data_IF_828729534213
#
_entry.id   IF_828729534213
#
_cell.length_a   1.000
_cell.length_b   1.000
_cell.length_c   1.000
_cell.angle_alpha   90.00
_cell.angle_beta   90.00
_cell.angle_gamma   90.00
#
_symmetry.space_group_name_H-M   'P 1'
#
loop_
_entity.id
_entity.type
_entity.pdbx_description
1 polymer ?
#
# COMPACT_ATOMS: atom_id res chain seq x y z
N UNK A 1 -30.26 -19.34 -62.46
CA UNK A 1 -29.93 -18.66 -62.38
C UNK A 1 -30.19 -17.36 -61.42
N UNK A 2 -29.36 -17.39 -60.45
CA UNK A 2 -28.88 -15.62 -59.76
C UNK A 2 -29.78 -15.31 -58.91
N UNK A 3 -30.05 -14.79 -57.67
CA UNK A 3 -28.32 -14.82 -56.72
C UNK A 3 -28.73 -15.00 -55.19
N UNK A 4 -28.14 -15.60 -54.48
CA UNK A 4 -27.09 -14.82 -54.18
C UNK A 4 -27.60 -13.42 -53.39
N UNK A 5 -28.09 -13.17 -52.05
CA UNK A 5 -26.84 -13.28 -50.87
C UNK A 5 -26.82 -11.38 -50.97
N UNK A 6 -27.48 -10.92 -49.74
CA UNK A 6 -27.00 -9.95 -48.90
C UNK A 6 -27.54 -9.60 -47.68
N UNK A 7 -27.36 -11.13 -46.85
CA UNK A 7 -27.58 -10.77 -45.62
C UNK A 7 -26.06 -9.73 -44.89
N UNK A 8 -26.63 -8.34 -45.17
CA UNK A 8 -26.10 -7.84 -44.36
C UNK A 8 -25.73 -7.86 -43.26
N UNK A 9 -24.88 -8.21 -42.48
CA UNK A 9 -23.94 -8.73 -41.20
C UNK A 9 -23.71 -7.26 -40.73
N UNK A 10 -24.91 -6.39 -39.82
CA UNK A 10 -24.48 -5.37 -39.24
C UNK A 10 -24.11 -5.55 -37.83
N UNK A 11 -23.14 -6.31 -38.20
CA UNK A 11 -22.14 -6.82 -36.49
C UNK A 11 -22.29 -4.80 -36.62
N UNK A 12 -23.26 -4.29 -35.64
CA UNK A 12 -22.90 -2.90 -34.98
C UNK A 12 -21.85 -3.64 -33.72
N UNK A 13 -20.19 -2.82 -33.83
CA UNK A 13 -19.96 -2.66 -32.89
C UNK A 13 -20.36 -2.16 -31.80
N UNK A 14 -20.71 -2.79 -30.91
CA UNK A 14 -21.27 -2.35 -29.52
C UNK A 14 -19.87 -1.53 -29.25
N UNK A 15 -20.64 -0.50 -28.87
CA UNK A 15 -19.83 0.61 -28.17
C UNK A 15 -19.83 0.16 -27.05
N UNK A 16 -18.35 -0.47 -26.60
CA UNK A 16 -18.22 -0.69 -25.46
C UNK A 16 -17.30 0.27 -24.93
N UNK A 17 -18.62 1.55 -24.21
CA UNK A 17 -18.34 2.78 -23.79
C UNK A 17 -17.28 2.28 -22.83
N UNK A 18 -16.12 2.44 -23.05
CA UNK A 18 -15.11 2.34 -21.63
C UNK A 18 -15.52 3.25 -20.89
N UNK A 19 -15.68 2.76 -19.75
CA UNK A 19 -15.69 3.52 -18.33
C UNK A 19 -15.13 3.46 -17.79
N UNK A 20 -14.04 4.19 -17.13
CA UNK A 20 -13.07 3.78 -16.05
C UNK A 20 -12.93 5.29 -14.54
N UNK A 21 -13.03 4.31 -13.37
CA UNK A 21 -12.99 5.19 -12.53
C UNK A 21 -12.42 4.61 -11.17
N UNK A 22 -12.22 5.93 -10.02
CA UNK A 22 -11.81 4.95 -8.96
C UNK A 22 -13.04 4.59 -7.78
N UNK A 23 -13.01 3.76 -7.24
CA UNK A 23 -13.69 3.57 -6.68
C UNK A 23 -13.57 3.48 -4.56
N UNK A 24 -12.29 2.94 -4.28
CA UNK A 24 -11.99 3.49 -3.47
C UNK A 24 -10.72 4.17 -3.37
N UNK A 25 -10.96 5.13 -2.59
CA UNK A 25 -9.43 6.16 -2.22
C UNK A 25 -8.60 5.46 -1.29
N UNK A 26 -8.76 4.44 -0.31
CA UNK A 26 -8.20 4.01 1.08
C UNK A 26 -8.42 2.68 1.13
N UNK A 27 -7.93 2.11 0.11
CA UNK A 27 -8.08 0.23 0.87
C UNK A 27 -7.23 -0.26 1.75
N UNK A 28 -7.61 -1.29 2.37
CA UNK A 28 -7.11 -1.83 2.63
C UNK A 28 -6.46 -3.53 2.46
N UNK A 29 -6.28 -3.44 1.23
CA UNK A 29 -5.56 -4.85 0.90
C UNK A 29 -5.08 -4.04 -0.87
N UNK A 30 -3.34 -4.88 -0.82
CA UNK A 30 -2.95 -4.52 -1.94
C UNK A 30 -2.68 -5.78 -2.75
N UNK A 31 -2.94 -5.98 -4.33
CA UNK A 31 -3.03 -6.42 -5.13
C UNK A 31 -4.38 -7.75 -4.93
N UNK A 32 -5.22 -7.49 -3.73
CA UNK A 32 -6.82 -8.05 -3.47
C UNK A 32 -7.26 -8.94 -4.83
N UNK A 33 -8.02 -9.94 -4.81
CA UNK A 33 -8.29 -10.85 -5.96
C UNK A 33 -9.94 -10.23 -5.83
N UNK A 34 -10.41 -9.78 -5.21
CA UNK A 34 -11.84 -9.42 -4.48
C UNK A 34 -12.21 -8.31 -3.96
N UNK A 35 -13.16 -7.71 -4.59
CA UNK A 35 -14.20 -6.30 -3.55
C UNK A 35 -14.35 -6.69 -2.26
N UNK A 36 -14.06 -6.49 -1.10
CA UNK A 36 -14.31 -5.90 0.03
C UNK A 36 -15.08 -4.72 0.40
N UNK A 37 -16.20 -4.31 0.66
CA UNK A 37 -15.97 -2.87 1.07
C UNK A 37 -15.93 -2.74 2.37
N UNK A 38 -15.87 -3.61 3.07
CA UNK A 38 -15.05 -3.47 5.07
C UNK A 38 -13.69 -2.95 5.10
N UNK A 39 -13.42 -3.16 3.68
CA UNK A 39 -11.51 -2.93 3.54
C UNK A 39 -11.25 -1.41 2.90
N UNK A 40 -12.74 -1.11 2.47
CA UNK A 40 -12.33 0.29 1.94
C UNK A 40 -12.54 1.41 3.29
N UNK A 41 -12.09 2.47 3.33
CA UNK A 41 -12.06 3.54 4.16
C UNK A 41 -12.38 4.66 3.58
N UNK A 42 -12.07 4.87 2.78
CA UNK A 42 -12.30 6.32 2.12
C UNK A 42 -12.89 6.14 0.85
N UNK A 43 -13.34 7.55 0.35
CA UNK A 43 -14.06 7.82 -1.09
C UNK A 43 -13.80 8.51 -1.89
N UNK A 44 -13.72 8.26 -2.97
CA UNK A 44 -13.94 9.60 -4.19
C UNK A 44 -14.80 11.02 -3.70
N UNK A 45 -15.26 11.66 -4.82
CA UNK A 45 -16.06 12.78 -4.26
C UNK A 45 -17.34 12.30 -5.18
N UNK A 46 -18.53 12.89 -3.96
CA UNK A 46 -19.61 12.24 -4.89
C UNK A 46 -20.01 10.70 -5.17
N UNK A 47 -19.17 9.73 -3.92
CA UNK A 47 -18.92 8.71 -4.82
C UNK A 47 -20.45 7.95 -3.60
N UNK A 48 -21.47 8.61 -2.54
CA UNK A 48 -22.58 8.06 -2.29
C UNK A 48 -23.93 7.74 -3.27
N UNK A 49 -23.55 8.96 -4.39
CA UNK A 49 -24.38 8.87 -5.41
C UNK A 49 -24.28 7.18 -6.40
N UNK A 50 -22.83 7.58 -6.51
CA UNK A 50 -22.06 6.97 -7.93
C UNK A 50 -21.32 5.40 -8.02
N UNK A 51 -21.04 5.50 -6.34
CA UNK A 51 -20.02 4.03 -6.29
C UNK A 51 -20.81 3.45 -4.98
N UNK A 52 -21.74 2.40 -5.11
CA UNK A 52 -22.21 1.79 -4.42
C UNK A 52 -21.15 0.90 -3.23
N UNK A 53 -21.37 1.65 -1.61
CA UNK A 53 -20.45 1.09 -0.78
C UNK A 53 -21.27 -0.60 -0.92
N UNK A 54 -21.74 -1.00 -0.27
CA UNK A 54 -23.01 -2.20 -0.30
C UNK A 54 -23.29 -2.26 -1.69
N UNK A 55 -23.13 -3.13 -2.52
CA UNK A 55 -23.81 -3.56 -3.66
C UNK A 55 -22.40 -4.55 -4.98
N UNK A 56 -22.97 -4.63 -5.55
CA UNK A 56 -22.18 -5.34 -7.16
C UNK A 56 -20.85 -4.29 -7.63
N UNK A 57 -19.83 -4.89 -7.03
CA UNK A 57 -18.71 -3.79 -7.43
C UNK A 57 -18.66 -3.69 -8.85
N UNK A 58 -18.31 -2.04 -9.19
CA UNK A 58 -18.35 -1.52 -10.82
C UNK A 58 -19.68 -2.16 -11.57
N UNK A 59 -20.68 -2.24 -11.01
CA UNK A 59 -22.03 -2.09 -11.42
C UNK A 59 -22.81 -0.46 -11.98
N UNK A 60 -21.60 0.08 -11.36
CA UNK A 60 -22.36 2.01 -12.02
C UNK A 60 -21.43 2.64 -13.16
N UNK A 61 -21.98 2.56 -14.21
CA UNK A 61 -21.11 2.82 -15.26
C UNK A 61 -21.37 4.50 -15.37
N UNK A 62 -22.21 5.79 -14.35
CA UNK A 62 -22.45 6.46 -14.32
C UNK A 62 -20.98 7.41 -13.62
N UNK A 63 -19.84 7.11 -13.20
CA UNK A 63 -19.02 7.56 -12.51
C UNK A 63 -17.84 8.00 -13.89
N UNK A 64 -17.65 6.99 -14.35
CA UNK A 64 -16.69 7.26 -16.00
C UNK A 64 -17.30 8.89 -16.09
N UNK A 65 -15.73 9.81 -16.07
CA UNK A 65 -15.71 10.69 -16.81
C UNK A 65 -14.65 11.35 -17.38
N UNK A 66 -14.89 11.95 -18.71
CA UNK A 66 -13.27 12.33 -19.66
C UNK A 66 -13.50 13.97 -18.78
N UNK A 67 -12.30 14.59 -18.32
CA UNK A 67 -12.63 15.96 -18.58
C UNK A 67 -12.70 17.24 -19.83
N UNK A 68 -13.64 18.10 -19.07
CA UNK A 68 -13.80 18.90 -19.91
C UNK A 68 -12.96 20.35 -20.05
N UNK A 69 -12.55 21.47 -20.41
CA UNK A 69 -12.00 22.30 -20.14
C UNK A 69 -12.46 23.01 -19.14
N UNK A 70 -11.96 23.37 -17.40
CA UNK A 70 -12.58 24.10 -16.69
C UNK A 70 -13.39 23.58 -16.05
N UNK A 71 -13.76 22.21 -15.99
CA UNK A 71 -13.68 20.89 -15.48
C UNK A 71 -13.45 19.52 -15.42
N UNK A 72 -12.24 19.53 -14.61
CA UNK A 72 -11.38 18.47 -14.25
C UNK A 72 -11.95 17.00 -13.47
N UNK A 73 -12.63 17.81 -12.75
CA UNK A 73 -13.39 16.74 -12.01
C UNK A 73 -14.85 16.65 -11.94
N UNK A 74 -15.83 15.17 -12.67
CA UNK A 74 -16.77 15.74 -12.32
C UNK A 74 -18.32 15.74 -12.22
N UNK A 75 -17.69 16.06 -10.59
CA UNK A 75 -18.54 17.14 -9.84
C UNK A 75 -17.34 18.36 -9.40
N UNK A 76 -18.19 19.56 -9.12
CA UNK A 76 -17.69 20.67 -8.31
C UNK A 76 -17.29 20.37 -6.80
N UNK A 77 -15.89 20.58 -6.27
CA UNK A 77 -15.76 20.43 -5.15
C UNK A 77 -16.52 21.30 -4.24
N UNK A 78 -17.12 20.44 -3.25
CA UNK A 78 -17.85 20.69 -2.00
C UNK A 78 -17.91 19.91 -1.02
N UNK A 79 -16.40 19.84 -0.39
CA UNK A 79 -16.33 18.51 0.89
C UNK A 79 -17.77 18.72 1.92
N UNK A 80 -18.40 19.75 1.79
CA UNK A 80 -19.80 19.31 3.17
C UNK A 80 -20.36 18.82 2.34
N UNK A 81 -21.04 18.55 0.71
CA UNK A 81 -22.22 17.60 0.63
C UNK A 81 -21.19 16.63 -0.06
N UNK A 82 -20.46 16.18 -0.62
CA UNK A 82 -19.85 15.60 -1.33
C UNK A 82 -19.44 14.12 -0.39
N UNK A 83 -19.50 14.57 0.46
CA UNK A 83 -18.84 13.52 1.57
C UNK A 83 -19.64 12.73 2.81
N UNK A 84 -20.23 12.07 3.02
CA UNK A 84 -20.95 11.22 3.96
C UNK A 84 -20.37 10.69 4.88
N UNK A 85 -21.07 10.13 6.31
CA UNK A 85 -20.06 8.83 7.32
C UNK A 85 -20.40 7.74 6.84
N UNK A 86 -20.91 7.35 5.27
CA UNK A 86 -20.75 6.35 4.58
C UNK A 86 -19.68 6.19 3.44
N UNK A 87 -19.94 7.34 3.20
CA UNK A 87 -19.03 7.78 2.39
C UNK A 87 -17.86 8.61 2.10
N UNK A 88 -16.71 8.56 3.65
CA UNK A 88 -15.89 9.46 4.70
C UNK A 88 -14.65 9.90 2.89
N UNK A 89 -14.42 11.20 3.41
CA UNK A 89 -13.51 11.51 2.69
C UNK A 89 -11.96 10.79 3.04
N UNK A 90 -10.82 10.95 2.63
CA UNK A 90 -9.31 10.52 3.39
C UNK A 90 -8.76 11.16 4.18
N UNK A 91 -8.07 10.25 5.32
CA UNK A 91 -6.96 11.36 5.66
C UNK A 91 -5.44 9.99 5.62
N UNK A 92 -4.72 10.90 5.30
CA UNK A 92 -3.31 10.30 4.46
C UNK A 92 -2.13 10.68 5.62
N UNK A 93 -1.31 10.61 5.97
CA UNK A 93 0.15 10.79 6.18
C UNK A 93 1.03 10.95 5.79
N UNK A 94 1.96 11.78 6.01
CA UNK A 94 3.35 11.83 5.01
C UNK A 94 4.38 10.52 4.99
N UNK A 95 4.53 9.96 3.89
CA UNK A 95 4.84 8.58 3.50
C UNK A 95 4.11 8.01 3.74
N UNK A 96 2.75 7.67 3.76
CA UNK A 96 1.79 6.94 3.48
C UNK A 96 1.97 6.01 2.39
N UNK A 97 2.22 4.26 1.91
CA UNK A 97 1.66 4.17 0.79
C UNK A 97 -0.32 4.06 1.09
N UNK A 98 -0.92 4.41 -0.22
CA UNK A 98 -1.95 4.82 -0.25
C UNK A 98 -2.49 3.39 -1.18
N UNK A 99 -3.43 2.73 -1.16
CA UNK A 99 -3.97 1.94 -2.23
C UNK A 99 -5.51 2.15 -2.54
N UNK A 100 -5.46 2.21 -4.27
CA UNK A 100 -7.02 2.60 -4.62
C UNK A 100 -7.42 1.29 -5.49
N UNK A 101 -8.40 1.24 -5.28
CA UNK A 101 -9.49 0.34 -6.57
C UNK A 101 -9.99 0.95 -7.38
N UNK A 102 -10.48 -0.08 -8.60
CA UNK A 102 -10.89 0.61 -9.77
C UNK A 102 -11.62 -0.65 -10.18
N UNK A 103 -12.84 -0.85 -11.14
CA UNK A 103 -13.14 -1.79 -11.79
C UNK A 103 -12.66 -2.04 -13.66
N UNK A 104 -12.21 -3.35 -13.74
CA UNK A 104 -11.68 -3.61 -15.06
C UNK A 104 -12.27 -2.88 -16.23
N UNK A 105 -13.47 -3.42 -16.12
CA UNK A 105 -13.79 -2.62 -17.19
C UNK A 105 -13.85 -3.65 -18.76
N UNK A 106 -13.28 -4.51 -18.39
CA UNK A 106 -13.10 -5.25 -19.81
C UNK A 106 -11.88 -5.08 -20.44
N UNK A 107 -10.76 -3.81 -19.83
CA UNK A 107 -9.85 -3.16 -20.05
C UNK A 107 -8.44 -3.55 -19.56
N UNK A 108 -8.56 -5.34 -19.31
CA UNK A 108 -7.09 -5.64 -19.04
C UNK A 108 -6.99 -6.85 -19.92
N UNK A 109 -5.15 -6.92 -20.20
CA UNK A 109 -4.49 -7.96 -21.47
C UNK A 109 -4.45 -9.13 -20.56
N UNK A 110 -5.58 -10.22 -20.59
CA UNK A 110 -4.81 -11.65 -20.71
C UNK A 110 -5.36 -12.83 -21.22
N UNK A 111 -4.44 -13.04 -22.01
CA UNK A 111 -4.64 -14.71 -22.86
C UNK A 111 -5.17 -15.40 -22.67
N UNK A 112 -5.40 -15.75 -20.82
CA UNK A 112 -6.86 -16.84 -20.52
C UNK A 112 -7.98 -16.38 -20.89
N UNK A 113 -8.42 -15.04 -20.97
CA UNK A 113 -9.86 -14.88 -20.89
C UNK A 113 -9.78 -13.88 -22.26
N UNK A 114 -8.54 -12.97 -22.95
CA UNK A 114 -8.95 -11.42 -23.87
C UNK A 114 -7.93 -11.89 -24.61
N UNK A 115 -6.45 -11.07 -24.56
CA UNK A 115 -6.07 -10.70 -25.50
C UNK A 115 -4.70 -9.45 -24.91
N UNK A 116 -3.50 -10.06 -25.57
CA UNK A 116 -2.64 -8.88 -25.22
C UNK A 116 -2.13 -7.71 -25.73
N UNK A 117 -3.62 -7.25 -26.78
CA UNK A 117 -3.68 -6.06 -27.76
C UNK A 117 -4.40 -4.95 -26.50
N UNK A 118 -4.64 -5.20 -25.66
CA UNK A 118 -5.37 -4.45 -24.97
C UNK A 118 -4.72 -3.14 -23.95
N UNK A 119 -5.14 -1.67 -24.66
CA UNK A 119 -3.95 -0.53 -24.52
C UNK A 119 -3.97 0.13 -22.98
N UNK A 120 -2.89 0.28 -22.62
CA UNK A 120 -2.49 0.99 -21.41
C UNK A 120 -1.58 2.05 -21.63
N UNK A 121 -1.79 3.32 -21.68
CA UNK A 121 -1.54 4.47 -22.01
C UNK A 121 -0.75 5.22 -21.04
N UNK A 122 -0.71 4.98 -19.61
CA UNK A 122 0.02 5.36 -18.35
C UNK A 122 -1.47 5.85 -17.09
N UNK A 123 -1.01 5.44 -16.57
CA UNK A 123 -1.72 6.39 -15.26
C UNK A 123 -0.91 7.17 -13.86
N UNK A 124 -2.05 7.91 -13.74
CA UNK A 124 -0.71 9.29 -12.41
C UNK A 124 -1.63 9.27 -11.40
N UNK A 125 -1.14 9.79 -10.56
CA UNK A 125 -1.74 10.32 -9.50
C UNK A 125 -0.60 12.14 -9.53
N UNK A 126 -1.72 12.87 -9.42
CA UNK A 126 -1.79 14.56 -9.16
C UNK A 126 -2.29 14.89 -7.88
N UNK A 127 -1.94 15.86 -7.31
CA UNK A 127 -2.34 16.99 -5.83
C UNK A 127 -2.32 18.20 -6.74
N UNK A 128 -3.77 19.08 -6.42
CA UNK A 128 -3.64 20.35 -6.75
C UNK A 128 -3.27 21.18 -5.48
N UNK A 129 -3.58 22.86 -5.81
CA UNK A 129 -2.84 23.52 -4.56
C UNK A 129 -3.17 22.93 -2.95
N UNK A 130 -2.53 22.64 -1.87
CA UNK A 130 -2.54 23.20 -0.60
C UNK A 130 -3.93 23.63 -0.61
N UNK A 131 -4.42 23.39 0.28
CA UNK A 131 -6.04 24.11 0.87
C UNK A 131 -6.50 25.09 -0.42
N UNK A 132 -6.41 24.55 -1.40
CA UNK A 132 -7.50 24.86 -2.65
C UNK A 132 -8.61 25.22 -2.79
N UNK A 133 -9.26 26.15 -2.39
CA UNK A 133 -10.62 26.15 -2.52
C UNK A 133 -11.74 25.85 -3.94
N UNK A 134 -10.90 25.57 -5.27
CA UNK A 134 -11.70 24.91 -6.42
C UNK A 134 -10.77 23.89 -7.00
N UNK A 135 -10.87 23.23 -7.67
CA UNK A 135 -10.24 22.08 -8.80
C UNK A 135 -9.49 23.29 -9.58
N UNK A 136 -8.62 22.67 -10.37
CA UNK A 136 -7.68 23.34 -11.30
C UNK A 136 -7.97 23.10 -12.46
N UNK A 137 -8.30 24.36 -13.63
CA UNK A 137 -9.26 24.27 -14.45
C UNK A 137 -8.89 23.26 -15.41
N UNK A 138 -7.61 22.91 -15.78
CA UNK A 138 -6.80 21.78 -16.96
C UNK A 138 -6.15 20.64 -16.03
N UNK A 139 -6.47 19.70 -16.81
CA UNK A 139 -6.21 18.09 -15.99
C UNK A 139 -4.70 17.56 -16.19
N UNK A 140 -3.92 18.87 -17.12
CA UNK A 140 -2.41 18.71 -17.33
C UNK A 140 -1.83 20.36 -17.32
N UNK A 141 -2.81 21.19 -16.58
CA UNK A 141 -2.19 22.64 -15.92
C UNK A 141 -1.43 22.50 -14.90
N UNK A 142 -0.55 23.33 -14.97
CA UNK A 142 0.57 24.26 -14.21
C UNK A 142 0.47 23.67 -12.34
N UNK A 143 -1.09 23.79 -11.78
CA UNK A 143 -1.25 23.64 -10.40
C UNK A 143 -1.45 22.51 -9.95
N UNK A 144 -1.09 21.41 -10.87
CA UNK A 144 -1.31 19.70 -10.35
C UNK A 144 0.16 19.73 -10.57
N UNK A 145 0.54 19.09 -9.09
CA UNK A 145 1.76 18.04 -8.78
C UNK A 145 1.43 17.06 -9.16
N UNK A 146 2.13 16.06 -9.87
CA UNK A 146 2.16 14.65 -10.30
C UNK A 146 3.08 14.25 -9.18
N UNK A 147 2.53 13.38 -8.10
CA UNK A 147 3.39 13.00 -7.17
C UNK A 147 3.39 11.34 -7.07
N UNK A 148 2.37 10.63 -8.08
CA UNK A 148 3.08 9.27 -8.68
C UNK A 148 2.71 8.81 -10.32
N UNK A 149 3.44 8.00 -10.45
CA UNK A 149 3.41 7.55 -11.94
C UNK A 149 3.75 5.76 -12.05
N UNK A 150 2.24 5.54 -11.96
CA UNK A 150 1.99 3.88 -11.54
C UNK A 150 2.06 3.18 -12.94
N UNK A 151 2.52 3.69 -13.65
CA UNK A 151 3.02 3.24 -14.89
C UNK A 151 2.26 2.87 -16.06
N UNK A 152 2.51 1.83 -16.99
CA UNK A 152 1.51 1.48 -18.07
C UNK A 152 1.73 -0.09 -18.43
N UNK A 153 1.18 -1.02 -18.20
CA UNK A 153 1.21 -2.53 -18.62
C UNK A 153 1.69 -2.91 -20.42
N UNK A 154 2.39 -3.68 -20.10
CA UNK A 154 3.00 -3.98 -21.83
C UNK A 154 2.30 -4.95 -22.65
N UNK A 155 1.69 -4.15 -23.45
CA UNK A 155 0.92 -4.83 -24.86
C UNK A 155 1.52 -5.21 -26.36
N UNK A 156 1.00 -5.65 -27.10
CA UNK A 156 1.57 -6.01 -28.43
C UNK A 156 2.11 -7.40 -28.30
N UNK A 157 2.39 -7.52 -29.72
CA UNK A 157 2.60 -9.07 -30.26
C UNK A 157 4.03 -10.26 -29.53
N UNK A 158 4.97 -8.94 -29.32
CA UNK A 158 6.44 -9.12 -28.63
C UNK A 158 6.25 -9.55 -27.11
N UNK A 159 5.14 -9.17 -26.50
CA UNK A 159 5.30 -10.02 -25.22
C UNK A 159 4.40 -11.02 -25.00
N UNK A 160 5.56 -11.76 -24.54
CA UNK A 160 5.30 -13.32 -23.85
C UNK A 160 3.89 -13.54 -23.01
N UNK A 161 2.61 -14.44 -23.60
CA UNK A 161 1.64 -14.65 -22.68
C UNK A 161 1.88 -15.03 -21.30
N UNK A 162 2.68 -14.79 -20.53
CA UNK A 162 3.41 -14.99 -19.39
C UNK A 162 3.11 -13.93 -18.10
N UNK A 163 3.67 -13.08 -19.28
CA UNK A 163 3.54 -11.47 -18.87
C UNK A 163 2.16 -10.90 -18.72
N UNK A 164 1.16 -11.16 -19.50
CA UNK A 164 -0.41 -10.54 -19.61
C UNK A 164 -1.15 -11.72 -18.42
N UNK A 165 -0.58 -12.75 -18.33
CA UNK A 165 -1.24 -13.87 -16.73
C UNK A 165 -0.25 -13.56 -15.78
N UNK A 166 0.55 -12.81 -15.33
CA UNK A 166 0.73 -13.15 -14.16
C UNK A 166 0.74 -11.37 -13.21
N UNK A 167 0.24 -11.73 -12.26
CA UNK A 167 0.50 -10.38 -11.53
C UNK A 167 1.17 -10.23 -10.32
N UNK A 168 1.71 -9.29 -9.71
CA UNK A 168 1.15 -7.94 -9.65
C UNK A 168 1.48 -7.36 -11.45
N UNK A 169 0.43 -6.33 -12.14
CA UNK A 169 0.46 -5.94 -13.22
C UNK A 169 1.10 -4.47 -13.37
N UNK A 170 1.78 -3.78 -13.56
CA UNK A 170 1.72 -1.84 -13.75
C UNK A 170 0.96 -2.02 -14.46
N UNK A 171 0.79 -0.30 -14.60
CA UNK A 171 -0.64 0.49 -15.21
C UNK A 171 -2.26 0.00 -14.12
N UNK A 172 -2.95 0.01 -15.05
CA UNK A 172 -4.18 -0.05 -15.22
C UNK A 172 -4.52 -1.83 -14.79
N UNK A 173 -4.05 -2.69 -15.55
CA UNK A 173 -4.36 -4.04 -15.73
C UNK A 173 -4.07 -4.65 -14.49
N UNK A 174 -3.52 -3.95 -12.93
CA UNK A 174 -3.42 -4.78 -11.96
C UNK A 174 -4.81 -5.71 -11.57
N UNK A 175 -5.30 -6.76 -11.91
CA UNK A 175 -6.67 -7.09 -11.07
C UNK A 175 -6.38 -8.79 -11.72
N UNK A 176 -5.73 -9.66 -10.29
CA UNK A 176 -5.48 -10.88 -10.44
C UNK A 176 -6.83 -11.67 -10.97
N UNK A 177 -7.86 -11.10 -10.62
CA UNK A 177 -9.35 -11.87 -10.87
C UNK A 177 -9.86 -11.69 -12.00
N UNK A 178 -9.10 -10.81 -13.10
CA UNK A 178 -10.13 -10.53 -13.86
C UNK A 178 -10.87 -11.47 -15.35
N UNK A 179 -10.00 -13.02 -14.93
CA UNK A 179 -10.66 -13.67 -16.39
C UNK A 179 -11.89 -14.42 -15.40
N UNK A 180 -12.03 -14.09 -14.10
CA UNK A 180 -13.31 -14.50 -13.60
C UNK A 180 -14.91 -13.61 -13.81
N UNK A 181 -14.12 -12.23 -13.79
CA UNK A 181 -15.63 -11.86 -14.32
C UNK A 181 -14.62 -10.22 -14.69
N UNK A 182 -14.41 -10.47 -16.36
CA UNK A 182 -13.90 -9.08 -17.02
C UNK A 182 -14.73 -7.70 -17.15
N UNK A 183 -15.49 -7.64 -17.05
CA UNK A 183 -16.48 -6.39 -16.43
C UNK A 183 -16.28 -5.84 -14.76
N UNK A 184 -16.66 -6.69 -13.85
CA UNK A 184 -16.60 -6.28 -12.54
C UNK A 184 -15.10 -7.01 -11.74
N UNK A 185 -14.37 -7.35 -12.35
CA UNK A 185 -13.33 -7.40 -11.20
C UNK A 185 -12.83 -6.75 -10.62
N UNK A 186 -12.05 -6.78 -9.09
CA UNK A 186 -11.18 -5.47 -9.13
C UNK A 186 -9.84 -5.29 -9.23
N UNK A 187 -9.66 -4.17 -9.76
CA UNK A 187 -7.93 -3.86 -10.45
C UNK A 187 -7.21 -2.90 -8.88
N UNK A 188 -6.15 -3.14 -8.70
CA UNK A 188 -5.69 -2.50 -7.10
C UNK A 188 -4.80 -1.64 -7.45
N UNK A 189 -4.67 -0.10 -7.40
CA UNK A 189 -3.46 0.78 -7.44
C UNK A 189 -2.68 0.68 -6.30
N UNK A 190 -1.11 1.23 -6.24
CA UNK A 190 -0.62 2.07 -5.04
C UNK A 190 0.36 2.86 -5.19
N UNK A 191 0.05 4.22 -4.37
CA UNK A 191 1.43 4.61 -4.54
C UNK A 191 1.61 5.80 -2.77
N UNK A 192 2.69 6.43 -2.99
CA UNK A 192 3.21 6.72 -1.84
C UNK A 192 2.89 8.24 -1.60
N UNK A 193 2.44 8.86 -0.58
CA UNK A 193 2.64 10.18 -0.12
C UNK A 193 3.52 10.61 0.05
N UNK A 194 4.02 11.65 -1.12
CA UNK A 194 5.51 12.04 -0.73
C UNK A 194 5.69 13.11 0.75
N UNK A 195 7.09 12.41 1.18
CA UNK A 195 7.08 12.77 2.91
C UNK A 195 7.15 14.36 3.01
N UNK A 196 7.53 14.79 1.80
CA UNK A 196 7.19 16.64 2.01
C UNK A 196 6.37 17.28 1.70
N UNK A 197 5.28 16.44 1.27
CA UNK A 197 4.34 17.05 1.05
C UNK A 197 3.22 17.80 2.04
N UNK A 198 3.18 18.92 2.06
CA UNK A 198 3.36 19.96 3.39
C UNK A 198 1.49 19.18 3.65
N UNK A 199 1.53 19.29 5.19
CA UNK A 199 0.35 19.13 5.90
C UNK A 199 -1.26 20.03 5.15
N UNK A 200 -2.00 19.54 4.99
CA UNK A 200 -3.50 20.04 4.44
C UNK A 200 -4.53 19.20 3.54
N UNK A 201 -5.00 20.01 3.53
CA UNK A 201 -6.24 19.25 2.75
C UNK A 201 -6.25 19.64 1.19
N UNK A 202 -5.78 18.43 0.37
CA UNK A 202 -5.35 18.49 -1.60
C UNK A 202 -6.57 18.06 -1.84
N UNK A 203 -7.08 18.39 -3.21
CA UNK A 203 -7.49 17.74 -4.56
C UNK A 203 -6.76 16.82 -4.91
N UNK A 204 -6.77 15.77 -4.93
CA UNK A 204 -6.20 14.53 -5.75
C UNK A 204 -6.71 13.92 -6.74
N UNK A 205 -6.21 13.61 -7.96
CA UNK A 205 -6.73 13.57 -9.28
C UNK A 205 -5.73 12.70 -9.56
N UNK A 206 -6.58 11.15 -9.83
CA UNK A 206 -6.26 10.23 -10.78
C UNK A 206 -6.76 10.48 -12.41
N UNK A 207 -5.77 10.04 -13.10
CA UNK A 207 -5.50 10.09 -14.50
C UNK A 207 -5.49 8.48 -15.03
N UNK A 208 -6.38 8.15 -16.23
CA UNK A 208 -5.45 7.20 -16.32
C UNK A 208 -6.07 7.36 -18.44
N UNK A 209 -4.75 7.37 -18.83
CA UNK A 209 -5.19 7.00 -20.81
C UNK A 209 -5.19 5.60 -21.26
N UNK A 210 -6.31 5.26 -21.92
CA UNK A 210 -6.59 3.97 -22.47
C UNK A 210 -6.02 3.50 -23.73
N UNK A 211 -6.21 5.15 -24.46
CA UNK A 211 -5.60 4.90 -26.23
C UNK A 211 -4.90 6.17 -26.06
N UNK A 212 -3.93 6.19 -26.63
CA UNK A 212 -3.14 7.18 -27.04
C UNK A 212 -3.38 8.38 -27.66
N UNK A 213 -3.76 9.16 -27.32
CA UNK A 213 -3.88 10.36 -28.30
C UNK A 213 -5.63 10.63 -27.48
N UNK A 214 -6.36 10.00 -26.49
CA UNK A 214 -7.40 10.29 -25.93
C UNK A 214 -7.15 11.16 -24.38
N UNK A 215 -8.05 11.92 -24.67
CA UNK A 215 -8.12 12.21 -23.03
C UNK A 215 -8.61 11.17 -22.01
N UNK A 216 -7.66 11.62 -20.72
CA UNK A 216 -7.88 10.47 -19.45
C UNK A 216 -9.25 10.29 -19.04
N UNK A 217 -9.28 9.14 -18.55
CA UNK A 217 -10.26 9.02 -17.32
C UNK A 217 -10.01 9.48 -16.37
N UNK A 218 -10.92 10.15 -15.44
CA UNK A 218 -10.20 11.29 -14.30
C UNK A 218 -11.64 10.84 -13.29
N UNK A 219 -10.67 10.56 -11.69
CA UNK A 219 -11.72 10.31 -10.69
C UNK A 219 -10.91 11.69 -9.30
N UNK A 220 -11.72 12.53 -8.56
CA UNK A 220 -11.16 13.28 -7.97
C UNK A 220 -11.64 13.16 -6.83
N UNK A 221 -10.77 12.78 -5.75
CA UNK A 221 -11.18 13.19 -4.23
C UNK A 221 -10.55 14.28 -3.10
N UNK A 222 -10.99 14.65 -2.22
CA UNK A 222 -10.30 14.92 -1.26
C UNK A 222 -10.23 14.14 -0.64
N UNK A 223 -8.70 14.60 -0.08
CA UNK A 223 -8.30 14.38 1.50
C UNK A 223 -6.91 14.88 2.24
N UNK A 224 -7.32 15.06 3.52
CA UNK A 224 -6.50 15.45 4.79
C UNK A 224 -4.85 15.13 4.54
N UNK A 225 -3.96 15.34 4.62
CA UNK A 225 -2.47 14.93 4.35
C UNK A 225 -2.49 15.63 5.87
N UNK A 226 -1.67 14.58 6.58
CA UNK A 226 -0.81 15.29 7.99
C UNK A 226 0.28 14.46 8.44
N UNK A 227 0.92 15.01 9.40
CA UNK A 227 2.04 15.18 9.49
C UNK A 227 3.13 13.44 10.03
N UNK A 228 1.46 13.27 10.48
CA UNK A 228 2.29 11.58 10.76
C UNK A 228 0.98 10.41 10.84
N UNK A 229 1.35 9.32 11.67
CA UNK A 229 0.32 8.14 11.37
C UNK A 229 -0.48 7.86 12.63
N UNK A 230 -0.13 8.69 13.96
CA UNK A 230 -0.78 8.75 14.82
C UNK A 230 -1.91 9.97 15.10
N UNK A 231 -1.54 10.94 13.81
CA UNK A 231 -2.80 12.30 14.08
C UNK A 231 -3.27 11.72 12.73
N UNK A 232 -3.49 10.84 12.11
CA UNK A 232 -4.47 10.02 11.30
C UNK A 232 -5.01 8.97 11.93
N UNK A 233 -4.29 8.36 12.56
CA UNK A 233 -4.90 7.23 13.19
C UNK A 233 -6.03 7.48 14.41
N UNK A 234 -5.42 8.96 15.01
CA UNK A 234 -6.65 9.58 15.79
C UNK A 234 -7.82 10.10 15.09
N UNK A 235 -7.87 10.58 14.02
CA UNK A 235 -9.21 11.14 13.62
C UNK A 235 -9.78 9.65 13.13
N UNK A 236 -9.08 8.67 12.14
CA UNK A 236 -9.67 7.21 11.64
C UNK A 236 -10.40 6.77 12.79
N UNK A 237 -10.45 6.71 14.26
CA UNK A 237 -10.69 6.35 15.59
C UNK A 237 -11.56 6.84 15.67
N UNK A 238 -11.57 8.08 15.37
CA UNK A 238 -13.21 9.16 15.62
C UNK A 238 -14.38 9.15 15.08
N UNK A 239 -13.82 8.49 13.74
CA UNK A 239 -14.90 8.28 12.78
C UNK A 239 -15.08 6.37 12.79
N UNK A 240 -14.59 5.90 13.70
CA UNK A 240 -14.83 4.55 13.33
C UNK A 240 -14.53 3.15 12.60
N UNK A 241 -13.00 4.09 11.57
CA UNK A 241 -12.41 3.54 10.61
C UNK A 241 -11.46 2.66 11.38
N UNK A 242 -10.65 1.69 10.41
CA UNK A 242 -8.93 0.91 10.82
C UNK A 242 -8.16 2.10 10.75
N UNK A 243 -6.86 1.77 11.76
CA UNK A 243 -5.99 2.24 11.67
C UNK A 243 -5.08 1.62 10.89
N UNK A 244 -5.61 0.39 10.47
CA UNK A 244 -4.19 -0.32 9.84
C UNK A 244 -3.71 0.39 8.48
N UNK A 245 -2.54 -0.13 8.43
CA UNK A 245 -2.20 0.91 6.74
C UNK A 245 -2.89 -0.19 5.42
N UNK A 246 -2.57 -0.97 5.32
CA UNK A 246 -2.72 -1.75 4.54
C UNK A 246 -2.17 -3.53 5.12
N UNK A 247 -2.26 -4.65 4.19
CA UNK A 247 -1.92 -5.97 3.94
C UNK A 247 -1.82 -6.25 2.91
N UNK A 248 -0.85 -7.36 2.33
CA UNK A 248 -0.82 -8.08 0.61
C UNK A 248 -1.94 -9.04 0.69
N UNK A 249 -2.44 -9.50 -0.06
CA UNK A 249 -3.14 -10.19 -0.52
C UNK A 249 -2.60 -11.87 -1.31
N UNK A 250 -2.88 -12.84 0.08
CA UNK A 250 -1.99 -13.94 0.55
C UNK A 250 -0.93 -14.51 1.63
N UNK A 251 -0.95 -12.85 2.26
CA UNK A 251 -0.01 -12.71 3.29
C UNK A 251 1.55 -12.71 3.34
N UNK A 252 1.62 -12.80 1.87
CA UNK A 252 3.67 -12.63 1.97
C UNK A 252 3.75 -10.64 1.73
N UNK A 253 4.48 -10.05 1.62
CA UNK A 253 5.22 -9.47 0.79
C UNK A 253 5.63 -9.89 -0.43
N UNK A 254 4.98 -9.58 -1.48
CA UNK A 254 5.50 -9.63 -2.58
C UNK A 254 6.64 -8.57 -2.55
N UNK A 255 7.70 -9.55 -2.95
CA UNK A 255 9.55 -8.75 -2.57
C UNK A 255 9.43 -7.58 -3.94
N UNK A 256 9.55 -6.46 -3.68
CA UNK A 256 9.56 -5.31 -4.55
C UNK A 256 9.06 -6.04 -6.24
N UNK A 257 7.85 -5.20 -6.40
CA UNK A 257 7.54 -6.23 -8.11
C UNK A 257 8.45 -6.05 -8.78
N UNK A 258 8.90 -7.24 -9.67
CA UNK A 258 10.35 -7.46 -10.11
C UNK A 258 9.87 -5.80 -11.35
N UNK A 259 11.46 -5.37 -10.92
CA UNK A 259 11.53 -4.32 -12.04
C UNK A 259 11.72 -5.31 -12.90
N UNK A 260 10.79 -5.33 -13.70
CA UNK A 260 10.40 -5.59 -15.17
C UNK A 260 11.59 -4.63 -16.02
N UNK A 261 12.55 -5.56 -16.23
CA UNK A 261 13.64 -4.99 -17.04
C UNK A 261 13.31 -3.92 -18.19
N UNK A 262 13.46 -2.88 -18.20
CA UNK A 262 12.86 -2.31 -19.91
C UNK A 262 13.92 -2.63 -20.70
N UNK A 263 13.57 -3.47 -21.32
CA UNK A 263 14.00 -4.14 -22.33
C UNK A 263 14.44 -3.05 -23.49
N UNK A 264 15.99 -2.28 -23.11
CA UNK A 264 16.16 -1.48 -23.33
C UNK A 264 16.43 -2.08 -25.26
N UNK A 265 15.44 -1.52 -26.26
CA UNK A 265 15.61 -2.24 -27.72
C UNK A 265 14.49 -1.64 -28.52
N UNK A 266 13.96 -0.74 -28.36
CA UNK A 266 13.07 -0.18 -29.25
C UNK A 266 13.49 1.32 -28.85
N UNK A 267 14.83 1.90 -30.56
CA UNK A 267 15.09 2.84 -30.85
C UNK A 267 13.85 3.57 -31.68
N UNK A 268 13.09 4.44 -31.41
CA UNK A 268 13.04 5.37 -32.42
C UNK A 268 12.66 6.80 -31.83
N UNK A 269 14.19 7.04 -31.77
CA UNK A 269 14.72 8.07 -33.06
C UNK A 269 13.55 9.23 -33.37
N UNK A 270 13.71 10.58 -32.14
CA UNK A 270 15.18 11.85 -32.66
C UNK A 270 15.14 12.94 -31.91
N UNK A 271 16.74 12.98 -31.25
CA UNK A 271 17.28 14.57 -31.59
C UNK A 271 16.79 15.70 -30.81
N UNK A 272 17.29 16.64 -30.43
CA UNK A 272 18.65 16.87 -30.12
C UNK A 272 18.61 17.72 -28.91
N UNK A 273 19.54 17.92 -28.05
CA UNK A 273 19.98 18.99 -27.40
C UNK A 273 21.30 18.44 -26.43
N UNK A 274 22.32 18.97 -27.35
CA UNK A 274 23.96 18.74 -25.99
C UNK A 274 23.85 19.51 -24.67
N UNK A 275 24.82 19.05 -24.07
CA UNK A 275 24.95 19.95 -22.71
C UNK A 275 25.94 19.42 -21.61
N UNK A 276 26.89 18.95 -21.72
CA UNK A 276 28.03 18.28 -20.59
C UNK A 276 27.97 19.52 -19.62
N UNK A 277 27.92 18.82 -18.27
CA UNK A 277 29.54 18.89 -17.34
C UNK A 277 29.44 18.27 -16.17
N UNK A 278 30.46 17.37 -16.25
CA UNK A 278 30.53 16.72 -14.38
C UNK A 278 31.05 17.87 -13.55
N UNK A 279 30.58 17.48 -12.52
CA UNK A 279 31.89 18.51 -11.01
C UNK A 279 31.35 17.33 -10.01
N UNK A 280 32.72 16.50 -9.74
CA UNK A 280 33.14 15.64 -8.66
C UNK A 280 33.66 16.49 -7.76
N UNK A 281 33.20 16.60 -6.35
CA UNK A 281 33.16 17.45 -5.15
C UNK A 281 34.04 16.46 -4.80
N UNK A 282 34.74 16.08 -4.17
CA UNK A 282 35.88 15.46 -2.92
C UNK A 282 35.59 16.30 -1.99
N UNK A 283 35.24 15.78 -0.48
CA UNK A 283 35.25 16.19 0.84
C UNK A 283 36.16 15.58 1.89
N UNK A 284 36.64 16.51 2.21
CA UNK A 284 38.04 16.08 3.17
C UNK A 284 37.48 16.40 4.40
N UNK A 285 37.60 14.97 5.13
CA UNK A 285 37.48 14.82 6.45
C UNK A 285 38.45 15.36 7.23
N UNK A 286 38.76 16.04 8.14
CA UNK A 286 39.38 16.47 9.49
C UNK A 286 39.13 16.01 10.73
N UNK A 287 39.75 15.36 11.57
CA UNK A 287 39.60 14.68 12.42
C UNK A 287 39.92 15.79 13.58
N UNK A 288 39.69 16.43 14.43
CA UNK A 288 39.64 17.07 16.00
C UNK A 288 39.06 16.32 17.00
N UNK A 289 39.95 15.87 18.34
CA UNK A 289 39.48 15.21 19.81
C UNK A 289 38.75 16.34 20.29
N UNK A 290 37.86 15.70 21.54
CA UNK A 290 37.73 16.31 22.17
C UNK A 290 36.08 16.69 22.54
N UNK A 291 36.45 15.64 24.14
CA UNK A 291 35.74 15.59 25.42
C UNK A 291 33.77 15.76 25.16
N UNK A 292 33.13 15.07 26.18
CA UNK A 292 31.85 15.36 26.43
C UNK A 292 31.62 15.98 27.26
N UNK A 293 30.29 16.45 27.39
CA UNK A 293 29.34 17.16 28.00
C UNK A 293 28.00 16.59 27.73
N UNK A 294 27.48 16.16 28.71
CA UNK A 294 25.67 15.25 28.47
C UNK A 294 24.70 16.62 28.81
N UNK A 295 23.99 16.80 27.99
CA UNK A 295 22.40 17.06 27.93
C UNK A 295 21.57 17.07 26.96
N UNK A 296 20.93 15.64 26.99
CA UNK A 296 20.12 14.90 26.46
C UNK A 296 19.11 15.83 25.83
N UNK A 297 18.36 15.92 24.58
CA UNK A 297 17.45 16.83 23.77
C UNK A 297 16.96 15.53 23.01
N UNK A 298 15.91 14.87 22.82
CA UNK A 298 15.95 13.69 21.70
C UNK A 298 15.07 14.61 20.82
N UNK A 299 15.47 14.36 19.66
CA UNK A 299 14.68 14.63 18.26
C UNK A 299 15.19 13.38 17.52
N UNK A 300 13.94 13.01 17.21
CA UNK A 300 13.31 11.34 16.59
C UNK A 300 13.60 11.93 14.63
N UNK A 301 14.60 11.43 14.31
CA UNK A 301 14.70 11.60 12.56
C UNK A 301 14.00 9.63 12.17
N UNK A 302 13.06 9.87 11.73
CA UNK A 302 12.27 8.64 11.12
C UNK A 302 12.30 8.41 9.80
N UNK A 303 12.88 7.79 9.03
CA UNK A 303 12.55 7.31 7.60
C UNK A 303 13.55 5.94 7.57
N UNK A 304 12.56 5.05 7.09
CA UNK A 304 12.59 3.80 6.23
C UNK A 304 12.49 2.24 7.44
N UNK A 305 11.63 1.29 7.31
CA UNK A 305 11.26 0.29 7.72
C UNK A 305 11.56 0.13 9.21
N UNK A 306 10.30 0.05 9.82
CA UNK A 306 10.14 0.60 11.46
C UNK A 306 10.26 -0.85 12.20
N UNK A 307 12.07 -0.19 12.90
CA UNK A 307 12.62 -0.98 14.12
C UNK A 307 12.34 -0.46 14.65
N UNK A 308 11.70 -1.31 16.05
CA UNK A 308 11.10 -0.28 16.59
C UNK A 308 11.91 -0.37 17.99
N UNK A 309 12.67 1.10 17.90
CA UNK A 309 14.06 0.88 19.51
C UNK A 309 13.50 0.81 20.70
N UNK A 310 13.32 0.31 21.56
CA UNK A 310 12.53 0.54 22.60
C UNK A 310 13.82 0.62 23.71
N UNK A 311 15.00 1.52 23.55
CA UNK A 311 16.47 1.63 24.44
C UNK A 311 15.92 1.76 25.64
N UNK A 312 15.25 1.47 26.69
CA UNK A 312 14.79 1.66 27.76
C UNK A 312 15.23 0.46 28.38
N UNK A 313 16.88 0.63 29.37
CA UNK A 313 16.94 -0.59 30.06
C UNK A 313 16.12 -0.56 31.65
N UNK A 314 15.58 -1.54 31.88
CA UNK A 314 14.86 -1.70 33.34
C UNK A 314 15.56 -3.22 33.54
N UNK A 315 15.04 -3.18 35.35
CA UNK A 315 15.25 -4.06 36.38
C UNK A 315 13.68 -4.99 36.39
N UNK A 316 13.78 -6.32 36.55
CA UNK A 316 12.19 -6.74 36.93
C UNK A 316 12.56 -7.08 38.16
N UNK A 317 11.05 -7.36 38.72
CA UNK A 317 10.85 -7.66 40.44
C UNK A 317 11.98 -8.74 40.87
N UNK A 318 12.20 -9.57 39.89
CA UNK A 318 12.94 -10.66 40.43
C UNK A 318 14.71 -10.50 40.09
N UNK A 319 14.91 -9.41 40.09
CA UNK A 319 16.52 -9.13 40.31
C UNK A 319 17.23 -8.77 38.38
N UNK A 320 16.52 -9.60 37.46
CA UNK A 320 17.38 -9.76 36.39
C UNK A 320 16.97 -8.70 35.50
N UNK A 321 18.20 -8.30 34.64
CA UNK A 321 18.36 -7.43 33.47
C UNK A 321 17.42 -7.24 32.27
N UNK A 322 16.83 -6.35 31.80
CA UNK A 322 15.54 -6.31 30.72
C UNK A 322 16.49 -5.51 29.69
N UNK A 323 16.41 -5.84 28.82
CA UNK A 323 17.06 -5.34 26.86
C UNK A 323 15.78 -5.36 26.60
N UNK A 324 15.35 -4.50 25.92
CA UNK A 324 14.20 -4.55 25.00
C UNK A 324 14.86 -4.97 23.54
N UNK A 325 14.12 -5.59 22.64
CA UNK A 325 14.81 -5.87 21.37
C UNK A 325 14.27 -5.24 20.26
N UNK A 326 15.23 -4.16 19.35
CA UNK A 326 14.38 -4.48 18.20
C UNK A 326 13.63 -5.20 17.89
N UNK A 327 12.89 -5.56 17.20
CA UNK A 327 11.63 -6.67 16.28
C UNK A 327 11.13 -6.26 15.09
N UNK A 328 10.69 -6.75 13.87
CA UNK A 328 9.84 -6.38 13.02
C UNK A 328 8.77 -7.34 12.85
N UNK A 329 7.85 -6.75 13.44
CA UNK A 329 6.52 -7.43 13.29
C UNK A 329 6.04 -7.39 11.61
N UNK A 330 6.53 -7.98 10.89
CA UNK A 330 6.89 -7.73 9.38
C UNK A 330 7.45 -8.44 8.47
N UNK A 331 6.64 -9.44 8.39
CA UNK A 331 6.75 -10.27 6.79
C UNK A 331 5.27 -10.81 6.05
N UNK A 332 4.76 -11.13 7.18
CA UNK A 332 3.38 -12.16 7.03
C UNK A 332 2.18 -12.00 7.89
N UNK A 333 1.66 -11.11 7.80
CA UNK A 333 0.25 -10.73 8.85
C UNK A 333 -1.34 -10.97 8.18
N UNK A 334 -1.98 -11.91 8.75
CA UNK A 334 -2.89 -12.73 8.20
C UNK A 334 -4.60 -12.35 9.10
N UNK A 335 -6.03 -12.34 9.02
CA UNK A 335 -6.81 -12.69 9.69
C UNK A 335 -6.84 -13.45 10.52
N UNK A 336 -6.51 -12.95 11.69
CA UNK A 336 -6.59 -13.96 13.02
C UNK A 336 -4.48 -14.07 13.09
N UNK A 337 -3.91 -13.36 12.46
CA UNK A 337 -2.68 -13.82 13.05
C UNK A 337 -1.23 -13.38 12.12
N UNK A 338 0.24 -13.95 12.62
CA UNK A 338 0.93 -13.00 11.74
C UNK A 338 2.30 -13.81 11.95
N UNK A 339 3.39 -13.77 11.73
CA UNK A 339 4.58 -14.06 11.48
C UNK A 339 5.59 -13.12 11.96
N UNK A 340 6.49 -13.08 12.72
CA UNK A 340 7.53 -11.82 12.94
C UNK A 340 9.33 -13.07 13.55
N UNK A 341 10.02 -12.19 13.59
CA UNK A 341 11.36 -12.34 13.57
C UNK A 341 12.29 -11.49 14.66
N UNK A 342 12.90 -11.94 15.37
CA UNK A 342 13.79 -11.28 16.32
C UNK A 342 15.02 -11.25 16.08
N UNK A 343 15.67 -10.21 16.04
CA UNK A 343 17.34 -10.22 15.79
C UNK A 343 17.69 -9.90 17.32
N UNK A 344 18.89 -11.03 17.25
CA UNK A 344 19.53 -11.10 18.58
C UNK A 344 20.64 -9.96 18.73
N UNK A 345 21.33 -9.73 19.98
CA UNK A 345 22.20 -9.02 20.14
C UNK A 345 23.45 -9.43 20.12
N UNK A 346 24.65 -8.97 19.65
CA UNK A 346 25.71 -9.87 19.52
C UNK A 346 26.84 -8.33 20.27
N UNK A 347 27.52 -9.36 21.47
CA UNK A 347 27.11 -10.16 22.06
C UNK A 347 25.87 -10.94 22.89
N UNK A 348 25.51 -11.95 22.74
CA UNK A 348 24.60 -12.27 23.65
C UNK A 348 24.46 -12.31 25.46
N UNK A 349 23.90 -11.92 25.94
CA UNK A 349 23.78 -12.30 27.37
C UNK A 349 24.74 -13.04 27.72
N UNK A 350 25.63 -12.99 29.27
CA UNK A 350 26.10 -14.21 29.46
C UNK A 350 25.43 -14.79 30.75
N UNK A 351 24.94 -16.01 30.86
CA UNK A 351 24.38 -16.71 31.62
C UNK A 351 22.96 -17.44 31.43
N UNK A 352 21.92 -17.26 31.86
CA UNK A 352 20.97 -17.88 31.69
C UNK A 352 19.44 -16.45 30.98
N UNK A 353 19.12 -16.83 30.16
CA UNK A 353 18.54 -15.86 29.48
C UNK A 353 17.23 -16.25 28.60
N UNK A 354 16.42 -15.86 28.07
CA UNK A 354 15.32 -15.88 27.30
C UNK A 354 14.98 -14.34 26.47
N UNK A 355 14.12 -14.92 25.36
CA UNK A 355 12.93 -13.80 24.88
C UNK A 355 11.86 -13.82 25.85
N UNK A 356 11.46 -12.84 25.75
CA UNK A 356 10.05 -12.48 25.85
C UNK A 356 9.39 -11.54 25.49
N UNK A 357 8.37 -12.39 24.86
CA UNK A 357 7.23 -11.64 23.66
C UNK A 357 6.06 -11.63 23.99
N UNK A 358 5.41 -10.56 24.77
CA UNK A 358 4.12 -10.16 24.89
C UNK A 358 3.35 -9.55 24.26
N UNK A 359 1.63 -10.21 24.06
CA UNK A 359 0.87 -9.62 23.12
C UNK A 359 -0.30 -9.01 24.19
N UNK A 360 -1.31 -8.58 23.16
CA UNK A 360 -2.12 -7.47 24.35
C UNK A 360 -3.56 -8.17 24.57
N UNK A 361 -3.34 -9.54 24.04
CA UNK A 361 -4.57 -10.38 23.98
C UNK A 361 -4.87 -11.57 25.16
N UNK A 362 -4.84 -11.11 26.51
CA UNK A 362 -4.60 -12.23 27.68
C UNK A 362 -5.99 -13.18 27.68
N UNK A 363 -6.18 -14.10 27.74
CA UNK A 363 -6.95 -15.10 27.75
C UNK A 363 -7.74 -15.77 26.80
N UNK A 364 -7.03 -15.00 25.17
CA UNK A 364 -7.79 -16.13 24.27
C UNK A 364 -6.30 -17.55 23.92
N UNK A 365 -7.33 -18.67 23.46
CA UNK A 365 -6.13 -19.78 22.71
C UNK A 365 -5.17 -19.10 21.53
N UNK A 366 -3.83 -18.98 21.77
CA UNK A 366 -3.13 -18.54 20.79
C UNK A 366 -2.18 -19.47 20.41
N UNK A 367 -1.98 -20.04 18.95
CA UNK A 367 -1.30 -20.29 18.67
C UNK A 367 0.34 -20.21 18.24
N UNK A 368 1.30 -20.35 18.89
CA UNK A 368 2.61 -19.51 18.63
C UNK A 368 3.81 -21.09 18.50
N UNK A 369 4.05 -20.80 17.45
CA UNK A 369 5.35 -21.79 16.72
C UNK A 369 6.59 -20.86 16.77
N UNK A 370 7.42 -21.47 16.68
CA UNK A 370 9.04 -20.66 16.93
C UNK A 370 10.12 -21.80 16.01
N UNK A 371 10.83 -20.83 15.54
CA UNK A 371 12.14 -21.26 14.89
C UNK A 371 13.38 -20.57 15.45
N UNK A 372 14.59 -21.36 15.11
CA UNK A 372 15.78 -20.71 16.17
C UNK A 372 15.56 -20.57 17.43
N UNK A 373 14.42 -21.02 18.24
CA UNK A 373 14.16 -21.16 19.67
C UNK A 373 13.09 -21.88 20.28
N UNK A 374 13.09 -22.77 21.15
CA UNK A 374 12.21 -23.53 21.90
C UNK A 374 11.41 -22.79 23.03
N UNK A 375 10.04 -22.73 22.67
CA UNK A 375 9.16 -22.30 23.98
C UNK A 375 8.92 -22.75 25.13
N UNK A 376 9.52 -22.23 26.12
CA UNK A 376 9.93 -22.40 27.70
C UNK A 376 9.27 -21.43 28.40
N UNK A 377 7.58 -21.25 28.35
CA UNK A 377 6.87 -20.40 28.76
C UNK A 377 6.22 -21.73 29.77
N UNK A 378 5.16 -21.16 31.15
CA UNK A 378 4.34 -21.85 31.39
C UNK A 378 2.67 -21.77 31.00
N UNK A 379 2.15 -23.07 30.87
CA UNK A 379 0.37 -22.69 30.64
C UNK A 379 -0.08 -20.90 31.01
N UNK A 380 -0.36 -20.70 32.17
CA UNK A 380 -0.20 -19.65 32.88
C UNK A 380 0.08 -18.23 32.25
N UNK A 381 1.50 -18.35 31.93
CA UNK A 381 2.45 -17.03 31.20
C UNK A 381 1.36 -17.13 29.70
N UNK A 382 1.22 -18.08 29.16
CA UNK A 382 0.88 -18.61 27.73
C UNK A 382 -1.04 -17.93 28.03
N UNK A 383 -1.43 -18.32 29.07
CA UNK A 383 -3.05 -17.40 29.19
C UNK A 383 -2.73 -16.10 28.93
N UNK A 384 -1.81 -15.65 29.96
CA UNK A 384 -1.74 -14.21 29.85
C UNK A 384 -1.04 -13.34 29.00
N UNK A 385 -0.98 -13.92 27.42
CA UNK A 385 -0.14 -13.70 26.03
C UNK A 385 1.21 -13.51 26.05
N UNK A 386 1.95 -13.95 26.88
CA UNK A 386 3.30 -14.35 27.21
C UNK A 386 4.13 -15.43 26.55
N UNK A 387 5.12 -15.28 25.97
CA UNK A 387 5.80 -16.19 25.72
C UNK A 387 7.10 -16.12 25.83
N UNK A 388 7.60 -17.10 26.20
CA UNK A 388 9.08 -17.22 26.61
C UNK A 388 9.93 -18.24 25.58
N UNK A 389 10.99 -17.32 24.87
CA UNK A 389 11.61 -18.34 23.83
C UNK A 389 13.27 -18.31 23.99
N UNK A 390 13.91 -19.83 24.22
CA UNK A 390 15.83 -19.69 24.52
C UNK A 390 15.69 -20.83 23.45
N UNK A 391 17.33 -20.17 22.79
CA UNK A 391 18.29 -20.92 22.02
C UNK A 391 18.98 -22.02 23.02
N UNK A 392 18.75 -23.31 22.45
CA UNK A 392 19.61 -24.33 22.66
C UNK A 392 20.17 -24.87 22.00
N UNK A 393 21.24 -25.94 22.02
CA UNK A 393 22.45 -26.66 20.97
C UNK A 393 22.74 -25.66 19.69
N UNK A 394 22.44 -26.39 18.62
CA UNK A 394 22.64 -25.99 17.55
C UNK A 394 21.65 -24.56 16.93
N UNK A 395 21.08 -23.97 18.05
CA UNK A 395 20.02 -22.72 17.97
C UNK A 395 20.90 -21.19 18.20
N UNK A 396 22.53 -21.80 18.74
CA UNK A 396 22.61 -21.32 19.86
C UNK A 396 24.21 -20.57 18.50
N UNK A 397 23.86 -20.91 17.49
CA UNK A 397 24.38 -20.40 15.92
C UNK A 397 23.61 -19.31 15.12
N UNK A 398 22.66 -19.34 15.34
CA UNK A 398 21.23 -18.35 14.95
C UNK A 398 21.38 -16.76 15.48
N UNK A 399 21.97 -16.17 14.91
CA UNK A 399 21.49 -14.60 15.05
C UNK A 399 20.45 -13.97 15.10
N UNK A 400 19.12 -14.53 15.11
CA UNK A 400 17.54 -15.09 14.93
C UNK A 400 17.04 -15.68 16.02
N UNK A 401 15.54 -15.25 16.21
CA UNK A 401 14.49 -16.26 16.49
C UNK A 401 13.34 -15.74 15.69
N UNK A 402 12.81 -16.69 15.25
CA UNK A 402 11.47 -16.37 14.56
C UNK A 402 10.57 -16.85 14.44
N UNK A 403 8.97 -16.43 14.53
CA UNK A 403 7.64 -16.87 15.10
C UNK A 403 6.63 -17.29 14.33
N UNK A 404 4.96 -18.13 14.81
CA UNK A 404 3.93 -17.58 14.05
C UNK A 404 2.94 -17.70 15.47
N UNK A 405 2.22 -16.55 15.19
CA UNK A 405 1.33 -16.51 15.89
C UNK A 405 -0.27 -16.45 15.29
N UNK A 406 -1.53 -17.20 15.51
CA UNK A 406 -2.33 -17.41 15.63
C UNK A 406 -3.29 -17.01 16.69
N UNK A 407 -4.26 -16.44 16.35
CA UNK A 407 -5.00 -14.99 17.35
C UNK A 407 -6.27 -15.81 16.83
N UNK A 408 -7.26 -16.56 17.52
CA UNK A 408 -8.51 -16.91 17.67
C UNK A 408 -9.24 -15.48 17.22
N UNK A 409 -10.47 -15.60 16.26
CA UNK A 409 -11.46 -14.21 16.70
C UNK A 409 -11.58 -13.89 17.38
N UNK A 410 -11.68 -12.30 17.14
CA UNK A 410 -11.68 -11.30 18.36
C UNK A 410 -10.08 -10.89 18.99
N UNK A 411 -9.15 -11.01 18.77
CA UNK A 411 -7.74 -10.95 19.33
C UNK A 411 -7.09 -10.07 17.95
N UNK A 412 -7.26 -9.04 17.80
CA UNK A 412 -6.45 -7.99 16.96
C UNK A 412 -5.43 -7.53 17.58
N UNK A 413 -4.21 -8.09 16.89
CA UNK A 413 -2.63 -7.79 17.75
C UNK A 413 -2.22 -6.46 16.41
N UNK A 414 -2.06 -5.26 17.21
CA UNK A 414 -1.26 -3.96 16.52
C UNK A 414 0.46 -4.22 16.88
N UNK A 415 0.75 -4.06 15.84
CA UNK A 415 2.19 -3.81 16.12
C UNK A 415 2.71 -3.56 16.70
N UNK A 416 2.08 -2.28 17.49
CA UNK A 416 2.53 -1.27 18.54
C UNK A 416 2.29 -1.63 19.74
N UNK A 417 1.50 -2.89 19.77
CA UNK A 417 0.84 -3.43 21.16
C UNK A 417 1.45 -4.98 21.52
N UNK A 418 2.71 -5.19 20.41
CA UNK A 418 3.34 -6.22 21.08
C UNK A 418 4.90 -5.70 21.52
N UNK A 419 5.21 -6.47 22.74
CA UNK A 419 6.70 -6.09 23.28
C UNK A 419 7.63 -7.08 23.20
N UNK A 420 8.53 -7.05 22.85
CA UNK A 420 9.88 -8.40 22.83
C UNK A 420 11.04 -7.67 23.80
N UNK A 421 11.50 -8.12 24.45
CA UNK A 421 12.57 -8.45 25.11
C UNK A 421 13.63 -9.42 25.73
N UNK A 422 14.90 -9.04 25.90
CA UNK A 422 15.57 -10.58 26.40
C UNK A 422 15.36 -9.91 27.85
N UNK A 423 15.67 -11.30 28.92
CA UNK A 423 15.75 -11.17 30.40
C UNK A 423 16.57 -11.68 30.40
N UNK A 424 17.31 -11.79 31.58
CA UNK A 424 18.61 -12.18 31.96
C UNK A 424 18.94 -11.73 33.22
N UNK A 425 19.18 -13.27 33.98
CA UNK A 425 19.15 -13.63 35.37
C UNK A 425 20.87 -13.20 35.95
#
# INVERSE_FOLDING_TARGET
>A
MKGLAALLLTVLPALVAAHSWITCTDYLEMNGDYWDHTLCRAFPRSASRMVPRTGQFGSQDTYSYFPDPGAVCRTSRNDATEYTADHPMATYYQGQTVILTHPTKNHVADVQCTNKYIPDNGNWIDVGPVNGASDPAMFDGPEWTQIADMGKAPVGYEIPDAVTSTYPKPGFQNAPKFCENMDKAMGTYNFTIPSNLTPGRYTFLWKWIFNAGNLPYTSCWEADVVATKAERNAIYTSMGLSTIDFWYAGGTDPGVPPVIPVVDGLQGSDNTGTGTTDNTVTTTVSTTTGTTVSTGTTTTDNSGTGTIDNTGTGTDTTGGTITPLSFAFNVNAWPGGGQGSLLLPSPRPSGDWYVEIKFPCAGTNMVFDTWHGDQVQTPAEEAQGIFKIKQTGWQLDKNDIGFVVNTMAGCYVDENQVTAQIVSN
#
